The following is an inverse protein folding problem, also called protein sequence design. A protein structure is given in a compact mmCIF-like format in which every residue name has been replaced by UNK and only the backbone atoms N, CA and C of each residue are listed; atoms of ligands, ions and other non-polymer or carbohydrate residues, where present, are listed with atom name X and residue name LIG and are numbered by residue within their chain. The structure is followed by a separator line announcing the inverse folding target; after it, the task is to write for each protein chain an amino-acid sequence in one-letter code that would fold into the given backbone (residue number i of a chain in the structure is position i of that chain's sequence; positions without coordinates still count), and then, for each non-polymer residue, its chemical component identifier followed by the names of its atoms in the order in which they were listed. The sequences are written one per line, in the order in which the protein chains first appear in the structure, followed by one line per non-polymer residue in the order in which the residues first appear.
data_IF_416557589403
#
_entry.id   IF_416557589403
#
_cell.length_a   1.000
_cell.length_b   1.000
_cell.length_c   1.000
_cell.angle_alpha   90.00
_cell.angle_beta   90.00
_cell.angle_gamma   90.00
#
_symmetry.space_group_name_H-M   'P 1'
#
loop_
_entity.id
_entity.type
_entity.pdbx_description
1 polymer ?
#
# COMPACT_ATOMS: atom_id res chain seq x y z
N UNK A 1 -0.54 -30.12 10.79
CA UNK A 1 0.09 -30.19 9.71
C UNK A 1 -0.08 -28.49 9.80
N UNK A 2 1.16 -28.06 9.32
CA UNK A 2 0.69 -26.18 9.37
C UNK A 2 -0.29 -25.59 9.10
N UNK A 3 -0.97 -26.06 7.89
CA UNK A 3 -1.53 -25.84 6.96
C UNK A 3 -3.28 -25.62 7.97
N UNK A 4 -3.71 -26.30 8.90
CA UNK A 4 -4.68 -26.61 9.88
C UNK A 4 -4.58 -25.44 10.84
N UNK A 5 -3.29 -25.48 11.27
CA UNK A 5 -3.09 -23.96 12.51
C UNK A 5 -3.13 -22.21 11.89
N UNK A 6 -2.52 -22.67 10.34
CA UNK A 6 -2.34 -21.49 9.59
C UNK A 6 -3.93 -20.98 9.66
N UNK A 7 -4.52 -21.78 9.33
CA UNK A 7 -6.27 -21.11 8.67
C UNK A 7 -6.38 -20.48 7.26
N UNK A 8 -6.84 -19.69 7.14
CA UNK A 8 -8.07 -19.60 8.07
C UNK A 8 -8.98 -20.75 8.55
N UNK A 9 -10.21 -20.27 9.06
CA UNK A 9 -11.55 -21.17 9.71
C UNK A 9 -11.99 -21.86 8.29
N UNK A 10 -12.57 -20.49 7.20
CA UNK A 10 -13.33 -20.57 6.45
C UNK A 10 -12.30 -21.47 5.13
N UNK A 11 -11.10 -21.35 4.64
CA UNK A 11 -10.21 -21.90 4.37
C UNK A 11 -10.20 -23.36 4.21
N UNK A 12 -9.86 -23.73 5.72
CA UNK A 12 -9.79 -24.89 5.91
C UNK A 12 -11.15 -26.11 5.70
N UNK A 13 -12.27 -24.90 6.12
CA UNK A 13 -13.63 -25.75 5.36
C UNK A 13 -13.98 -25.96 4.27
N UNK A 14 -13.21 -25.19 3.21
CA UNK A 14 -13.43 -25.14 2.29
C UNK A 14 -12.19 -26.14 1.73
N UNK A 15 -11.00 -26.35 2.14
CA UNK A 15 -10.59 -27.84 1.63
C UNK A 15 -11.24 -28.83 2.20
N UNK A 16 -11.49 -28.87 3.39
CA UNK A 16 -12.43 -30.14 3.97
C UNK A 16 -13.41 -30.34 3.04
N UNK A 17 -14.11 -29.70 2.37
CA UNK A 17 -15.42 -29.75 1.52
C UNK A 17 -14.82 -30.44 0.40
N UNK A 18 -13.73 -30.25 -0.16
CA UNK A 18 -12.65 -30.00 -1.70
C UNK A 18 -12.43 -31.79 -1.24
N UNK A 19 -11.46 -31.92 -0.42
CA UNK A 19 -11.54 -33.39 -0.09
C UNK A 19 -12.15 -34.40 0.14
N UNK A 20 -13.59 -34.43 0.92
CA UNK A 20 -14.58 -35.06 1.03
C UNK A 20 -15.18 -35.18 -0.59
N UNK A 21 -15.35 -34.38 -1.40
CA UNK A 21 -15.93 -34.42 -2.51
C UNK A 21 -14.79 -35.17 -3.63
N UNK A 22 -13.64 -35.22 -3.04
CA UNK A 22 -12.88 -36.66 -3.90
C UNK A 22 -12.65 -37.65 -3.09
N UNK A 23 -13.67 -38.26 -1.90
CA UNK A 23 -13.12 -38.98 -1.25
C UNK A 23 -12.52 -39.22 -0.10
N UNK A 24 -12.34 -38.30 0.43
CA UNK A 24 -11.00 -38.10 1.33
C UNK A 24 -11.71 -37.45 2.28
N UNK A 25 -11.00 -37.63 3.85
CA UNK A 25 -11.54 -36.88 4.81
C UNK A 25 -9.86 -36.24 5.21
N UNK A 26 -9.92 -34.59 5.67
CA UNK A 26 -8.65 -34.16 5.77
C UNK A 26 -8.73 -33.70 7.28
N UNK A 27 -7.84 -33.55 8.35
CA UNK A 27 -7.83 -33.44 9.56
C UNK A 27 -6.23 -32.83 9.88
N UNK A 28 -6.11 -32.38 11.04
CA UNK A 28 -4.83 -31.99 11.47
C UNK A 28 -3.90 -32.47 11.50
N UNK A 29 -4.09 -34.11 11.27
CA UNK A 29 -2.89 -35.13 10.71
C UNK A 29 -2.62 -35.60 9.77
N UNK A 30 -3.23 -35.24 8.75
CA UNK A 30 -3.03 -35.78 7.07
C UNK A 30 -4.99 -36.02 6.47
N UNK A 31 -4.54 -36.67 5.06
CA UNK A 31 -5.55 -37.41 4.73
C UNK A 31 -5.86 -38.54 5.26
N UNK A 32 -7.26 -39.14 5.44
CA UNK A 32 -7.40 -40.28 5.38
C UNK A 32 -8.45 -40.83 4.07
N UNK A 33 -8.45 -42.15 3.61
CA UNK A 33 -9.10 -42.77 2.54
C UNK A 33 -10.04 -44.31 2.84
N UNK A 34 -10.82 -44.00 3.52
CA UNK A 34 -11.25 -45.44 4.39
C UNK A 34 -10.25 -45.26 5.54
N UNK A 35 -9.81 -46.31 5.67
CA UNK A 35 -9.00 -46.78 6.92
C UNK A 35 -7.13 -45.91 6.43
N UNK A 36 -7.18 -45.86 5.32
CA UNK A 36 -6.05 -46.01 4.46
C UNK A 36 -5.40 -44.18 5.36
N UNK A 37 -4.40 -44.03 5.93
CA UNK A 37 -3.97 -42.57 6.19
C UNK A 37 -3.13 -42.04 5.26
N UNK A 38 -2.95 -41.03 4.56
CA UNK A 38 -2.02 -40.30 3.11
C UNK A 38 -1.27 -39.45 4.11
N UNK A 39 0.00 -38.81 4.83
CA UNK A 39 0.62 -38.30 5.03
C UNK A 39 0.67 -37.34 4.63
N UNK A 40 1.18 -36.09 4.90
CA UNK A 40 1.59 -34.92 4.00
C UNK A 40 2.60 -34.19 5.01
N UNK A 41 4.01 -34.68 5.01
CA UNK A 41 5.16 -34.07 5.54
C UNK A 41 5.40 -32.51 5.19
N UNK A 42 5.30 -31.96 4.28
CA UNK A 42 4.92 -30.62 3.92
C UNK A 42 3.56 -30.22 3.40
N UNK A 43 4.05 -28.97 3.96
CA UNK A 43 2.83 -28.04 4.01
C UNK A 43 1.74 -28.10 2.27
N UNK A 44 2.83 -28.32 1.08
CA UNK A 44 2.57 -28.69 0.21
C UNK A 44 1.97 -29.64 -0.65
N UNK A 45 2.07 -30.52 -0.16
CA UNK A 45 1.36 -32.09 -0.14
C UNK A 45 0.13 -32.04 0.42
N UNK A 46 -0.11 -30.80 1.27
CA UNK A 46 -1.68 -30.76 1.71
C UNK A 46 -2.74 -30.30 0.52
N UNK A 47 -2.23 -29.76 -0.33
CA UNK A 47 -2.76 -28.91 -1.32
C UNK A 47 -2.56 -30.22 -2.86
N UNK A 48 -1.00 -30.10 -3.04
CA UNK A 48 -1.22 -31.60 -4.31
C UNK A 48 -2.10 -32.88 -3.97
N UNK A 49 -2.32 -33.35 -3.14
CA UNK A 49 -3.02 -34.40 -2.73
C UNK A 49 -4.43 -34.29 -3.06
N UNK A 50 -4.77 -32.77 -3.15
CA UNK A 50 -6.30 -32.30 -3.68
C UNK A 50 -6.37 -31.74 -5.31
N UNK A 51 -4.68 -31.83 -5.63
CA UNK A 51 -4.29 -31.27 -7.60
C UNK A 51 -4.46 -29.70 -7.53
N UNK A 52 -4.16 -29.18 -6.42
CA UNK A 52 -4.13 -27.67 -5.99
C UNK A 52 -2.52 -27.23 -6.18
N UNK A 53 -2.00 -26.01 -6.19
CA UNK A 53 -0.77 -25.78 -5.66
C UNK A 53 -1.00 -25.30 -4.64
N UNK A 54 0.28 -24.85 -3.96
CA UNK A 54 0.73 -24.70 -2.67
C UNK A 54 -0.20 -22.95 -2.39
N UNK A 55 -1.26 -22.61 -1.82
CA UNK A 55 -1.76 -21.50 -1.62
C UNK A 55 -0.92 -21.14 -0.39
N UNK A 56 -0.51 -19.41 -1.14
CA UNK A 56 0.36 -18.76 0.35
C UNK A 56 -0.71 -18.47 1.51
N UNK A 57 -0.23 -18.20 2.75
CA UNK A 57 -0.94 -18.08 4.05
C UNK A 57 -1.61 -16.58 3.48
N UNK A 58 -1.43 -15.73 2.97
CA UNK A 58 -1.79 -14.74 3.00
C UNK A 58 -3.08 -14.96 2.26
N UNK A 59 -3.21 -15.36 1.53
CA UNK A 59 -4.48 -15.55 0.62
C UNK A 59 -5.73 -16.80 1.13
N UNK A 60 -5.23 -17.39 2.51
CA UNK A 60 -6.23 -18.09 2.98
C UNK A 60 -7.43 -17.60 3.91
N UNK A 61 -8.18 -16.96 3.11
CA UNK A 61 -9.62 -16.24 3.68
C UNK A 61 -10.76 -16.48 3.33
N UNK A 62 -11.13 -17.84 2.34
CA UNK A 62 -12.49 -17.72 1.60
C UNK A 62 -12.50 -17.11 0.22
N UNK A 63 -11.60 -16.32 0.05
CA UNK A 63 -11.83 -15.19 -0.57
C UNK A 63 -11.94 -14.91 -2.49
N UNK A 64 -11.74 -16.71 -2.57
CA UNK A 64 -11.82 -16.85 -4.23
C UNK A 64 -10.68 -17.75 -4.50
N UNK A 65 -9.35 -18.00 -3.45
CA UNK A 65 -8.57 -18.47 -3.70
C UNK A 65 -8.11 -19.48 -3.97
N UNK A 66 -9.30 -20.96 -3.56
CA UNK A 66 -9.70 -22.24 -3.89
C UNK A 66 -9.80 -22.20 -5.32
N UNK A 67 -10.93 -21.73 -5.89
CA UNK A 67 -11.30 -21.27 -7.29
C UNK A 67 -10.22 -20.83 -8.36
N UNK A 68 -9.56 -19.69 -7.53
CA UNK A 68 -7.98 -19.69 -8.47
C UNK A 68 -7.24 -20.70 -8.72
N UNK A 69 -6.86 -21.22 -7.26
CA UNK A 69 -6.04 -22.85 -7.19
C UNK A 69 -6.17 -23.97 -8.51
N UNK A 70 -7.80 -24.10 -8.29
CA UNK A 70 -8.46 -25.07 -9.31
C UNK A 70 -7.95 -24.53 -10.89
N UNK A 71 -8.08 -23.62 -10.78
CA UNK A 71 -7.55 -23.03 -12.52
C UNK A 71 -6.19 -22.36 -12.84
N UNK A 72 -5.37 -22.64 -12.06
CA UNK A 72 -4.08 -22.57 -11.78
C UNK A 72 -3.75 -21.19 -12.17
N UNK A 73 -4.80 -20.29 -11.29
CA UNK A 73 -4.80 -18.14 -11.91
C UNK A 73 -4.30 -17.44 -10.25
N UNK A 74 -3.91 -18.47 -9.74
CA UNK A 74 -3.24 -17.82 -8.36
C UNK A 74 -2.27 -16.40 -8.51
N UNK A 75 -2.25 -15.17 -8.07
CA UNK A 75 -1.19 -14.44 -8.60
C UNK A 75 0.07 -14.81 -8.04
N UNK A 76 1.17 -14.14 -8.71
CA UNK A 76 2.48 -13.61 -8.33
C UNK A 76 2.56 -12.71 -7.32
N UNK A 77 2.36 -12.85 -5.83
CA UNK A 77 1.79 -11.90 -4.50
C UNK A 77 3.38 -10.93 -4.76
N UNK A 78 3.31 -9.97 -3.89
CA UNK A 78 4.17 -8.87 -4.32
C UNK A 78 5.10 -9.85 -3.20
N UNK A 79 6.19 -9.02 -3.00
CA UNK A 79 7.42 -9.39 -2.14
C UNK A 79 8.31 -8.19 -1.83
N UNK A 80 8.63 -8.04 -0.74
CA UNK A 80 9.29 -7.12 -0.10
C UNK A 80 10.17 -6.51 -1.13
N UNK A 81 11.22 -7.28 -1.75
CA UNK A 81 12.50 -7.24 -2.68
C UNK A 81 11.95 -6.76 -3.81
N UNK A 82 10.35 -6.42 -4.30
CA UNK A 82 10.03 -5.82 -5.32
C UNK A 82 10.14 -4.29 -5.06
N UNK A 83 10.13 -3.90 -4.05
CA UNK A 83 9.91 -2.33 -4.23
C UNK A 83 11.25 -2.12 -4.21
N UNK A 84 10.81 -0.99 -4.63
CA UNK A 84 12.48 0.27 -5.24
C UNK A 84 12.38 1.31 -4.29
N UNK A 85 11.57 1.66 -3.65
CA UNK A 85 11.51 2.88 -2.84
C UNK A 85 10.17 3.17 -1.79
N UNK A 86 10.29 4.03 -1.27
CA UNK A 86 9.14 4.60 -0.61
C UNK A 86 8.75 5.66 -0.27
N UNK A 87 7.43 5.86 -0.94
CA UNK A 87 6.93 7.58 -1.45
C UNK A 87 6.61 8.14 0.00
N UNK A 88 5.92 7.82 0.97
CA UNK A 88 5.98 8.94 1.97
C UNK A 88 6.70 8.58 3.19
N UNK A 89 7.43 9.48 3.21
CA UNK A 89 8.35 9.81 4.22
C UNK A 89 8.59 11.14 4.74
N UNK A 90 8.90 10.99 6.19
CA UNK A 90 8.57 12.33 6.94
C UNK A 90 10.29 12.39 7.35
N UNK A 91 10.28 13.83 7.39
CA UNK A 91 11.88 14.29 7.86
C UNK A 91 11.64 15.35 9.40
N UNK A 92 12.82 16.05 9.54
CA UNK A 92 13.08 16.67 10.70
C UNK A 92 12.25 18.20 9.76
N UNK A 93 11.59 18.39 8.69
CA UNK A 93 11.70 19.46 8.07
C UNK A 93 9.87 19.81 8.80
N UNK A 94 9.37 18.36 8.72
CA UNK A 94 8.12 18.74 9.25
C UNK A 94 7.67 17.97 10.79
N UNK A 95 7.08 16.69 10.83
CA UNK A 95 7.12 15.73 11.67
C UNK A 95 7.92 14.55 12.02
N UNK A 96 8.45 14.78 11.24
CA UNK A 96 9.41 13.55 11.48
C UNK A 96 11.02 13.76 12.56
N UNK A 97 11.63 12.90 12.63
CA UNK A 97 12.51 13.27 13.63
C UNK A 97 14.42 12.98 13.48
N UNK A 98 14.04 12.47 11.87
CA UNK A 98 15.30 12.34 11.06
C UNK A 98 15.76 13.09 9.74
N UNK A 99 16.99 14.15 10.03
CA UNK A 99 17.26 14.42 8.75
C UNK A 99 17.46 14.06 7.40
N UNK A 100 16.84 14.36 6.30
CA UNK A 100 17.02 13.54 4.74
C UNK A 100 18.18 12.81 4.98
N UNK A 101 19.20 13.30 4.94
CA UNK A 101 20.29 12.37 4.66
C UNK A 101 20.02 11.22 5.70
N UNK A 102 19.90 11.34 6.92
CA UNK A 102 20.16 9.50 7.50
C UNK A 102 18.62 8.95 6.89
N UNK A 103 17.62 9.40 6.91
CA UNK A 103 16.69 8.61 5.84
C UNK A 103 17.26 8.08 4.63
N UNK A 104 17.83 8.38 3.94
CA UNK A 104 18.12 8.60 2.87
C UNK A 104 19.65 7.87 2.94
N UNK A 105 20.51 7.43 3.82
CA UNK A 105 20.94 5.98 4.06
C UNK A 105 20.34 5.02 4.38
N UNK A 106 19.55 5.44 5.36
CA UNK A 106 19.01 4.16 5.72
C UNK A 106 18.28 3.23 4.51
N UNK A 107 17.39 4.08 3.50
CA UNK A 107 16.97 3.36 2.78
C UNK A 107 17.79 2.83 1.64
N UNK A 108 18.73 3.63 1.61
CA UNK A 108 19.61 2.22 0.93
C UNK A 108 20.35 1.58 1.56
N UNK A 109 20.19 1.16 2.80
CA UNK A 109 20.56 -0.01 3.25
C UNK A 109 19.69 -0.98 2.83
N UNK A 110 18.17 -0.56 2.66
CA UNK A 110 17.60 -1.50 2.64
C UNK A 110 17.13 -2.17 1.14
N UNK A 111 18.22 -1.13 0.31
CA UNK A 111 18.37 -1.57 -0.95
C UNK A 111 17.28 -1.20 -1.73
N UNK A 112 16.82 0.21 -1.43
CA UNK A 112 15.74 0.87 -2.22
C UNK A 112 17.10 1.91 -3.65
N UNK A 113 16.08 2.21 -4.71
CA UNK A 113 16.63 2.75 -5.40
C UNK A 113 16.29 4.44 -5.55
N UNK A 114 14.92 4.54 -4.88
CA UNK A 114 14.77 5.83 -4.67
C UNK A 114 13.98 6.09 -3.15
N UNK A 115 13.63 7.36 -2.19
CA UNK A 115 13.11 7.69 -1.61
C UNK A 115 12.25 8.86 -1.55
N UNK A 116 11.34 8.84 -1.48
CA UNK A 116 9.93 10.50 -1.43
C UNK A 116 10.74 10.53 -0.49
N UNK A 117 10.56 12.32 -0.17
CA UNK A 117 10.15 12.54 1.38
C UNK A 117 9.14 13.55 1.23
N UNK A 118 8.37 13.48 2.16
CA UNK A 118 6.78 13.68 1.57
C UNK A 118 6.07 14.42 2.80
N UNK A 119 6.97 15.60 3.28
CA UNK A 119 6.47 16.57 4.48
C UNK A 119 5.27 17.16 4.32
N UNK A 120 4.76 17.23 5.58
CA UNK A 120 3.18 17.96 5.88
C UNK A 120 3.22 19.28 5.05
N UNK A 121 2.07 19.81 4.35
CA UNK A 121 2.13 21.42 4.04
C UNK A 121 1.79 22.11 5.45
N UNK A 122 1.41 23.33 5.44
CA UNK A 122 1.64 24.75 6.25
C UNK A 122 -0.03 24.17 7.06
N UNK A 123 -0.70 23.80 5.92
CA UNK A 123 -1.86 23.81 7.11
C UNK A 123 -2.52 23.38 8.34
N UNK A 124 -1.30 22.20 8.29
CA UNK A 124 -1.22 21.15 9.23
C UNK A 124 -0.01 21.71 10.61
N UNK A 125 -0.93 22.59 11.39
CA UNK A 125 -0.10 23.67 12.10
C UNK A 125 0.64 22.51 13.36
N UNK A 126 -0.13 21.47 13.68
CA UNK A 126 0.34 20.30 14.68
C UNK A 126 1.48 20.06 14.10
N UNK A 127 1.81 19.63 12.78
CA UNK A 127 3.09 19.10 12.27
C UNK A 127 3.78 19.46 11.66
N UNK A 128 4.16 20.92 12.44
CA UNK A 128 5.06 21.88 11.61
C UNK A 128 5.21 22.30 9.75
N UNK A 129 3.98 22.34 9.16
CA UNK A 129 4.45 21.83 7.99
C UNK A 129 5.13 23.13 7.40
N UNK A 130 5.45 23.02 6.01
CA UNK A 130 6.46 23.61 5.37
C UNK A 130 5.51 24.74 4.32
N UNK A 131 5.85 25.98 4.14
CA UNK A 131 5.69 26.98 3.28
C UNK A 131 6.12 26.51 1.70
N UNK A 132 5.72 27.64 0.71
CA UNK A 132 6.67 27.18 -0.07
C UNK A 132 8.46 27.73 -0.15
N UNK A 133 8.38 28.36 0.37
CA UNK A 133 9.66 29.08 0.64
C UNK A 133 10.80 28.14 1.50
N UNK A 134 9.96 27.05 2.61
CA UNK A 134 11.09 26.06 3.07
C UNK A 134 10.84 24.92 2.00
N UNK A 135 10.07 24.79 1.38
CA UNK A 135 10.48 23.44 0.26
C UNK A 135 11.11 23.94 -0.64
N UNK A 136 11.46 24.89 -1.11
CA UNK A 136 12.73 25.74 -2.02
C UNK A 136 14.19 25.47 -1.57
N UNK A 137 14.04 25.05 -0.09
CA UNK A 137 15.37 25.22 1.07
C UNK A 137 15.68 23.67 0.95
N UNK A 138 14.82 22.85 1.00
CA UNK A 138 14.44 21.49 1.46
C UNK A 138 15.14 20.76 -0.29
N UNK A 139 14.53 21.67 -1.33
CA UNK A 139 14.62 21.28 -2.74
C UNK A 139 16.14 21.45 -3.00
N UNK A 140 16.92 22.50 -2.35
CA UNK A 140 18.62 22.53 -1.97
C UNK A 140 18.90 22.17 -2.01
N UNK A 141 18.90 20.94 -0.74
CA UNK A 141 19.10 20.26 0.21
C UNK A 141 19.63 18.74 -0.80
N UNK A 142 18.33 18.35 -1.14
CA UNK A 142 18.02 16.87 -1.65
C UNK A 142 18.79 16.92 -3.23
N UNK A 143 18.91 18.35 -3.80
CA UNK A 143 19.81 18.11 -5.08
C UNK A 143 21.15 18.03 -4.87
N UNK A 144 21.79 18.76 -3.54
CA UNK A 144 22.74 18.47 -3.22
C UNK A 144 23.30 16.72 -2.91
N UNK A 145 22.10 16.39 -2.13
CA UNK A 145 22.79 14.78 -2.07
C UNK A 145 22.61 14.20 -3.09
N UNK A 146 21.66 14.48 -4.24
CA UNK A 146 21.62 13.87 -5.66
C UNK A 146 22.63 13.89 -6.48
N UNK A 147 23.79 15.21 -6.71
CA UNK A 147 24.52 15.52 -6.90
C UNK A 147 25.92 14.74 -6.44
N UNK A 148 25.90 14.00 -4.99
CA UNK A 148 26.78 13.35 -4.52
C UNK A 148 26.54 11.92 -4.58
N UNK A 149 25.33 11.60 -5.28
CA UNK A 149 25.24 9.75 -5.68
C UNK A 149 24.32 9.68 -7.25
N UNK A 150 24.87 8.98 -7.56
CA UNK A 150 24.57 8.74 -9.42
C UNK A 150 23.70 7.44 -8.98
N UNK A 151 23.38 6.72 -7.90
CA UNK A 151 22.80 5.41 -8.08
C UNK A 151 21.43 5.28 -6.68
N UNK A 152 21.41 6.28 -6.64
CA UNK A 152 19.70 6.93 -5.68
C UNK A 152 19.75 8.08 -5.49
N UNK A 153 17.94 8.40 -5.78
CA UNK A 153 17.46 9.67 -5.72
C UNK A 153 16.96 9.72 -4.77
N UNK A 154 17.10 10.96 -4.36
CA UNK A 154 15.97 11.52 -3.05
C UNK A 154 14.91 12.58 -3.96
N UNK A 155 13.99 11.76 -4.15
CA UNK A 155 12.83 12.57 -4.66
C UNK A 155 12.09 14.05 -3.61
N UNK A 156 11.72 14.86 -3.82
CA UNK A 156 10.84 15.84 -3.43
C UNK A 156 9.65 15.35 -3.28
N UNK A 157 8.75 15.12 -2.63
CA UNK A 157 7.35 15.28 -2.47
C UNK A 157 6.58 15.81 -1.52
N UNK A 158 5.16 16.15 -1.36
CA UNK A 158 5.03 16.83 -0.58
C UNK A 158 3.44 15.71 0.26
N UNK A 159 3.30 16.14 1.31
CA UNK A 159 1.72 15.60 1.54
C UNK A 159 0.88 16.77 1.70
N UNK A 160 0.28 17.21 0.39
CA UNK A 160 -0.79 18.24 0.87
C UNK A 160 -1.98 17.69 1.51
N UNK A 161 -2.65 18.93 1.99
CA UNK A 161 -4.33 18.56 2.93
C UNK A 161 -5.53 18.72 2.07
N UNK A 162 -6.14 17.65 1.91
CA UNK A 162 -7.13 17.81 1.43
C UNK A 162 -8.49 18.81 2.37
N UNK A 163 -8.52 19.85 2.27
CA UNK A 163 -9.45 20.77 3.42
C UNK A 163 -10.84 20.24 3.23
N UNK A 164 -11.79 20.89 4.32
CA UNK A 164 -12.72 20.42 4.50
C UNK A 164 -13.78 20.84 3.57
N UNK A 165 -13.51 21.89 2.59
CA UNK A 165 -14.32 21.92 1.34
C UNK A 165 -13.41 21.69 0.02
N UNK A 166 -13.01 20.94 0.57
CA UNK A 166 -12.39 19.92 -0.85
C UNK A 166 -10.99 20.64 -1.99
N UNK A 167 -10.39 22.10 -1.20
CA UNK A 167 -9.49 22.70 -1.67
C UNK A 167 -8.35 21.56 -1.24
N UNK A 168 -7.30 22.34 -1.82
CA UNK A 168 -6.25 21.43 -1.43
C UNK A 168 -5.11 22.99 -0.92
N UNK A 169 -4.05 22.35 0.03
CA UNK A 169 -3.19 23.21 0.83
C UNK A 169 -2.14 24.32 -0.14
N UNK A 170 -2.46 24.01 -0.95
CA UNK A 170 -1.03 24.68 -2.40
C UNK A 170 -2.30 25.13 -3.67
N UNK A 171 -1.89 25.79 -4.23
CA UNK A 171 -2.03 26.42 -5.78
C UNK A 171 -1.41 25.44 -6.64
N UNK A 172 -1.98 25.08 -8.04
CA UNK A 172 -1.61 23.98 -9.22
C UNK A 172 -0.11 24.17 -9.24
N UNK A 173 -0.05 25.63 -9.53
CA UNK A 173 1.40 25.95 -9.96
C UNK A 173 2.27 26.24 -8.97
N UNK A 174 1.87 25.55 -7.44
CA UNK A 174 3.34 25.12 -6.73
C UNK A 174 3.26 23.77 -6.23
N UNK A 175 2.18 23.17 -6.07
CA UNK A 175 1.93 21.53 -6.54
C UNK A 175 2.63 20.89 -7.72
N UNK A 176 2.96 21.55 -8.99
CA UNK A 176 3.91 21.09 -10.02
C UNK A 176 4.82 20.94 -9.99
N UNK A 177 5.41 21.79 -9.14
CA UNK A 177 6.76 21.76 -8.68
C UNK A 177 7.59 20.23 -8.22
N UNK A 178 6.73 19.30 -7.44
CA UNK A 178 6.86 18.42 -6.74
C UNK A 178 7.52 17.70 -7.75
N UNK A 179 8.17 16.56 -7.64
CA UNK A 179 8.32 15.29 -8.15
C UNK A 179 6.94 14.51 -7.43
N UNK A 180 6.78 14.42 -6.48
CA UNK A 180 5.26 13.52 -6.57
C UNK A 180 4.46 14.14 -5.26
N UNK A 181 2.98 13.81 -5.24
CA UNK A 181 2.28 14.78 -4.64
C UNK A 181 1.27 13.72 -4.11
N UNK A 182 1.23 13.30 -2.70
CA UNK A 182 0.21 12.81 -1.98
C UNK A 182 -0.75 13.72 -1.34
N UNK A 183 -2.13 13.75 -1.84
CA UNK A 183 -3.07 14.55 -1.30
C UNK A 183 -3.78 12.99 -0.13
N UNK A 184 -3.92 14.02 1.16
CA UNK A 184 -4.78 13.32 2.38
C UNK A 184 -5.57 14.04 3.19
N UNK A 185 -6.60 13.47 4.01
CA UNK A 185 -7.26 13.83 4.84
C UNK A 185 -7.28 13.46 6.09
N UNK A 186 -6.43 14.89 6.80
CA UNK A 186 -5.91 15.08 7.84
C UNK A 186 -7.44 15.96 9.22
N UNK A 187 -8.15 16.54 8.58
CA UNK A 187 -9.43 17.49 8.85
C UNK A 187 -10.64 16.91 8.22
N UNK A 188 -11.68 17.48 9.57
CA UNK A 188 -13.35 17.19 8.90
C UNK A 188 -13.71 15.84 8.81
N UNK A 189 -12.45 14.62 9.09
CA UNK A 189 -13.16 13.31 9.18
C UNK A 189 -14.36 12.88 10.10
N UNK A 190 -15.27 13.65 10.53
CA UNK A 190 -16.43 13.11 10.56
C UNK A 190 -17.65 13.70 10.16
N UNK A 191 -17.03 14.18 8.79
CA UNK A 191 -18.32 14.68 7.57
C UNK A 191 -18.99 13.90 7.47
N UNK A 192 -20.04 13.78 7.11
CA UNK A 192 -20.91 12.78 6.70
C UNK A 192 -20.37 11.97 5.05
N UNK A 193 -21.02 10.94 4.63
CA UNK A 193 -20.21 10.26 3.78
C UNK A 193 -19.91 10.37 2.35
N UNK A 194 -21.09 11.92 1.98
CA UNK A 194 -21.07 12.46 0.46
C UNK A 194 -19.98 14.15 0.79
N UNK A 195 -19.92 14.40 1.91
CA UNK A 195 -19.17 15.81 1.90
C UNK A 195 -17.44 15.23 1.55
N UNK A 196 -17.13 14.11 2.56
CA UNK A 196 -16.08 13.32 2.88
C UNK A 196 -15.36 13.02 1.66
N UNK A 197 -16.39 11.97 0.72
CA UNK A 197 -16.00 11.37 -0.39
C UNK A 197 -16.14 12.51 -1.12
N UNK A 198 -16.88 13.18 -1.77
CA UNK A 198 -16.62 14.58 -3.07
C UNK A 198 -15.79 15.10 -2.76
N UNK A 199 -14.92 15.50 -1.75
CA UNK A 199 -13.21 16.19 -1.13
C UNK A 199 -12.37 15.27 -2.00
N UNK A 200 -12.25 14.23 -2.01
CA UNK A 200 -11.31 12.98 -2.07
C UNK A 200 -11.73 13.06 -3.89
N UNK A 201 -12.94 12.88 -4.03
CA UNK A 201 -13.01 12.48 -5.40
C UNK A 201 -12.31 13.56 -6.02
N UNK A 202 -12.56 15.14 -5.31
CA UNK A 202 -11.86 16.28 -6.48
C UNK A 202 -10.66 16.23 -6.38
N UNK A 203 -9.76 15.62 -5.05
CA UNK A 203 -8.29 15.79 -5.49
C UNK A 203 -7.76 14.70 -6.27
N UNK A 204 -8.67 13.69 -6.51
CA UNK A 204 -8.58 12.54 -7.61
C UNK A 204 -8.40 13.11 -9.12
N UNK A 205 -9.10 14.28 -9.17
CA UNK A 205 -9.42 15.15 -10.65
C UNK A 205 -7.52 16.00 -10.84
N UNK A 206 -7.33 16.28 -9.69
CA UNK A 206 -6.13 17.38 -9.73
C UNK A 206 -5.29 17.00 -10.84
N UNK A 207 -4.70 17.28 -11.78
CA UNK A 207 -3.64 17.03 -12.62
C UNK A 207 -2.56 16.42 -11.70
N UNK A 208 -2.26 17.51 -10.58
CA UNK A 208 -0.77 17.17 -9.71
C UNK A 208 -1.10 16.14 -8.91
N UNK A 209 -2.11 15.69 -8.18
CA UNK A 209 -2.09 14.52 -7.13
C UNK A 209 -1.91 13.32 -7.34
N UNK A 210 -0.87 12.56 -7.54
CA UNK A 210 -0.52 11.47 -7.98
C UNK A 210 -0.95 10.37 -7.02
N UNK A 211 -0.97 10.39 -5.66
CA UNK A 211 -1.57 9.22 -5.01
C UNK A 211 -2.38 9.80 -4.02
N UNK A 212 -3.53 9.13 -3.37
CA UNK A 212 -3.99 9.26 -2.15
C UNK A 212 -3.76 8.81 -0.91
N UNK A 213 -3.37 9.37 0.33
CA UNK A 213 -2.56 8.77 1.36
C UNK A 213 -3.94 8.05 2.26
N UNK A 214 -3.60 7.43 3.17
CA UNK A 214 -4.25 6.75 4.08
C UNK A 214 -5.30 7.31 3.82
N UNK A 215 -5.77 6.66 3.21
CA UNK A 215 -7.63 7.23 2.35
C UNK A 215 -9.00 7.28 3.58
N UNK A 216 -9.09 6.25 4.34
CA UNK A 216 -10.01 6.39 5.52
C UNK A 216 -9.30 7.36 6.56
N UNK A 217 -8.45 7.64 6.48
CA UNK A 217 -7.64 8.08 8.14
C UNK A 217 -8.08 7.63 9.23
N UNK A 218 -8.07 6.47 9.49
CA UNK A 218 -8.35 5.19 10.57
C UNK A 218 -6.86 5.30 11.38
N UNK A 219 -6.78 5.31 12.97
CA UNK A 219 -5.60 4.88 13.93
C UNK A 219 -6.27 3.96 14.57
N UNK A 220 -5.37 2.54 14.48
CA UNK A 220 -6.29 0.94 14.86
C UNK A 220 -6.45 1.14 16.23
N UNK A 221 -7.53 1.11 17.33
CA UNK A 221 -7.71 1.81 18.08
C UNK A 221 -7.87 2.98 18.95
N UNK A 222 -7.73 3.78 18.12
CA UNK A 222 -8.06 5.33 18.53
C UNK A 222 -9.05 6.03 17.48
N UNK A 223 -9.08 5.93 16.07
CA UNK A 223 -9.93 6.75 15.29
C UNK A 223 -10.29 5.50 14.55
N UNK A 224 -11.63 5.54 14.51
CA UNK A 224 -12.42 4.66 13.40
C UNK A 224 -12.35 5.26 11.98
N UNK A 225 -12.20 4.31 10.78
CA UNK A 225 -12.37 5.00 9.45
C UNK A 225 -13.51 6.31 9.61
N UNK A 226 -13.12 7.39 8.30
CA UNK A 226 -14.04 8.11 7.89
C UNK A 226 -15.02 7.48 7.05
N UNK A 227 -16.30 8.18 7.33
CA UNK A 227 -17.53 7.76 6.44
C UNK A 227 -17.34 7.76 4.74
N UNK A 228 -16.16 7.55 4.23
CA UNK A 228 -16.09 7.90 2.63
C UNK A 228 -16.15 6.28 1.90
N UNK A 229 -16.76 6.83 0.96
CA UNK A 229 -16.80 5.89 0.03
C UNK A 229 -15.40 4.96 -0.82
N UNK A 230 -15.43 4.26 0.23
CA UNK A 230 -14.39 3.80 -0.64
C UNK A 230 -14.27 3.28 -2.10
N UNK A 231 -15.60 2.65 -2.08
CA UNK A 231 -15.91 1.97 -3.50
C UNK A 231 -15.83 2.90 -4.67
N UNK A 232 -16.40 4.12 -4.35
CA UNK A 232 -16.81 4.94 -5.51
C UNK A 232 -15.05 5.71 -5.63
N UNK A 233 -14.54 5.96 -4.65
CA UNK A 233 -13.15 6.48 -4.74
C UNK A 233 -12.21 5.54 -5.42
N UNK A 234 -12.03 4.02 -5.13
CA UNK A 234 -11.35 3.28 -5.69
C UNK A 234 -11.86 3.21 -7.61
N UNK A 235 -13.01 3.40 -8.22
CA UNK A 235 -13.91 3.31 -9.20
C UNK A 235 -13.22 4.50 -10.06
N UNK A 236 -13.14 5.67 -9.27
CA UNK A 236 -12.77 6.81 -10.01
C UNK A 236 -11.16 6.98 -9.98
N UNK A 237 -10.43 6.75 -8.62
CA UNK A 237 -9.05 5.73 -8.84
C UNK A 237 -8.09 5.09 -10.07
N UNK A 238 -9.30 4.36 -10.58
CA UNK A 238 -9.21 3.81 -12.23
C UNK A 238 -8.84 4.19 -13.25
N UNK A 239 -10.29 5.57 -13.16
CA UNK A 239 -9.96 6.76 -14.07
C UNK A 239 -9.03 7.56 -14.40
N UNK A 240 -8.95 7.63 -13.43
CA UNK A 240 -7.92 8.86 -13.42
C UNK A 240 -6.14 8.40 -12.91
N UNK A 241 -5.75 7.23 -12.79
CA UNK A 241 -5.30 6.96 -12.87
C UNK A 241 -3.92 7.47 -11.55
N UNK A 242 -4.72 7.87 -10.34
CA UNK A 242 -4.33 7.85 -9.56
C UNK A 242 -3.98 7.30 -8.38
N UNK A 243 -3.01 6.86 -8.00
CA UNK A 243 -2.64 5.80 -7.00
C UNK A 243 -3.31 5.94 -5.67
N UNK A 244 -3.55 4.27 -5.02
CA UNK A 244 -4.06 4.39 -3.90
C UNK A 244 -3.11 4.04 -3.04
N UNK A 245 -2.83 4.63 -1.59
CA UNK A 245 -1.82 4.13 -0.39
C UNK A 245 -2.37 2.68 0.15
N UNK A 246 -0.95 1.91 0.34
CA UNK A 246 -1.23 1.04 1.40
C UNK A 246 -0.20 1.10 2.40
N UNK A 247 -0.73 1.97 2.89
CA UNK A 247 0.40 2.61 4.44
C UNK A 247 0.35 1.74 5.39
N UNK A 248 2.11 1.46 5.19
CA UNK A 248 2.34 0.35 6.44
C UNK A 248 2.93 0.58 7.44
N UNK A 249 2.54 2.19 8.07
CA UNK A 249 2.67 2.35 9.92
C UNK A 249 1.63 1.66 10.60
N UNK A 250 2.16 0.74 11.13
CA UNK A 250 1.50 -0.58 12.19
C UNK A 250 0.15 -0.02 12.64
N UNK A 251 -0.01 1.65 13.22
CA UNK A 251 -1.54 1.83 13.90
C UNK A 251 -1.92 2.68 12.86
N UNK A 252 -2.03 2.47 11.73
CA UNK A 252 -2.88 2.90 10.35
C UNK A 252 -3.09 1.58 9.69
N UNK A 253 -2.41 0.83 9.12
CA UNK A 253 -2.62 -0.22 7.83
C UNK A 253 -3.58 -0.10 6.87
N UNK A 254 -3.46 1.73 6.41
CA UNK A 254 -4.47 2.18 5.36
C UNK A 254 -4.35 2.57 4.37
N UNK A 255 -4.81 1.59 2.85
CA UNK A 255 -6.03 0.55 2.63
C UNK A 255 -5.93 -0.50 3.36
N UNK A 256 -7.09 -1.37 4.12
CA UNK A 256 -7.04 -2.44 4.67
C UNK A 256 -7.07 -3.35 3.21
N UNK A 257 -7.13 -5.26 3.56
CA UNK A 257 -6.84 -5.53 2.90
C UNK A 257 -7.96 -6.14 1.93
N UNK A 258 -9.67 -6.15 2.39
CA UNK A 258 -10.45 -6.37 1.84
C UNK A 258 -10.62 -5.16 0.62
N UNK A 259 -10.32 -3.76 0.88
CA UNK A 259 -10.03 -3.30 -0.61
C UNK A 259 -8.63 -2.79 -1.01
N UNK A 260 -8.04 -3.55 -0.58
CA UNK A 260 -6.72 -3.67 -1.55
C UNK A 260 -7.07 -4.45 -2.61
N UNK A 261 -7.96 -6.02 -2.08
CA UNK A 261 -8.73 -6.96 -3.12
C UNK A 261 -9.46 -5.95 -4.01
N UNK A 262 -10.25 -5.36 -3.69
CA UNK A 262 -11.13 -4.73 -4.64
C UNK A 262 -10.66 -3.46 -5.48
N UNK A 263 -9.15 -3.09 -5.05
CA UNK A 263 -8.45 -1.87 -5.98
C UNK A 263 -7.71 -3.11 -6.51
N UNK A 264 -7.40 -3.93 -6.50
CA UNK A 264 -6.53 -4.81 -7.49
C UNK A 264 -7.76 -5.46 -8.91
N UNK A 265 -8.69 -5.67 -8.27
CA UNK A 265 -10.00 -5.87 -9.16
C UNK A 265 -10.45 -5.07 -10.32
N UNK A 266 -10.49 -3.83 -9.56
CA UNK A 266 -10.46 -2.61 -10.46
C UNK A 266 -9.68 -2.02 -10.89
N UNK A 267 -8.18 -2.87 -11.28
CA UNK A 267 -7.33 -2.19 -12.23
C UNK A 267 -6.61 -1.06 -11.53
N UNK A 268 -6.90 -0.14 -10.41
CA UNK A 268 -5.70 1.00 -9.86
C UNK A 268 -4.88 0.18 -9.35
N UNK A 269 -4.09 1.57 -9.71
CA UNK A 269 -2.36 1.30 -9.06
C UNK A 269 -2.55 2.11 -7.94
N UNK A 270 -1.70 0.80 -7.16
CA UNK A 270 -1.13 1.24 -5.82
C UNK A 270 0.11 1.46 -5.64
N UNK A 271 0.12 3.07 -4.14
CA UNK A 271 0.96 3.24 -3.50
C UNK A 271 1.74 2.28 -2.40
N UNK A 272 2.51 1.65 -1.89
CA UNK A 272 2.90 0.72 -0.49
C UNK A 272 4.07 1.68 0.21
N UNK A 273 3.66 2.02 1.26
CA UNK A 273 5.04 3.22 1.90
C UNK A 273 4.84 2.34 3.52
N UNK A 274 5.93 3.16 4.23
CA UNK A 274 5.93 3.17 5.61
C UNK A 274 5.58 4.51 6.27
N UNK A 275 5.08 5.30 5.90
CA UNK A 275 4.86 6.62 6.58
C UNK A 275 5.49 6.68 7.80
N UNK A 276 7.21 6.60 6.88
CA UNK A 276 8.22 6.74 7.98
C UNK A 276 8.84 8.18 9.00
N UNK A 277 8.25 8.57 10.41
CA UNK A 277 8.67 9.55 10.41
C UNK A 277 10.48 9.51 11.71
N UNK A 278 10.88 7.98 11.39
CA UNK A 278 12.28 8.13 11.57
C UNK A 278 12.88 7.10 10.38
N UNK A 279 14.38 7.22 10.12
CA UNK A 279 14.93 6.25 9.83
C UNK A 279 14.60 4.30 10.17
N UNK A 280 14.53 4.52 11.76
CA UNK A 280 14.34 3.19 12.05
C UNK A 280 12.52 2.27 11.87
N UNK A 281 11.71 3.48 11.17
CA UNK A 281 10.36 3.11 10.94
C UNK A 281 10.17 3.14 9.19
N UNK A 282 11.46 3.08 8.50
CA UNK A 282 11.10 2.79 7.36
C UNK A 282 10.65 0.82 7.06
N UNK A 283 11.18 0.14 7.87
CA UNK A 283 10.93 -1.39 7.92
C UNK A 283 9.30 -1.40 8.32
N UNK A 284 9.10 -0.70 8.60
CA UNK A 284 7.49 -0.99 8.45
C UNK A 284 6.76 -1.33 7.01
N UNK A 285 7.06 -0.91 5.91
CA UNK A 285 7.28 -0.90 4.30
C UNK A 285 6.99 -2.79 5.13
N UNK A 286 6.93 -3.76 5.59
CA UNK A 286 6.88 -5.10 5.85
C UNK A 286 5.42 -5.30 5.67
N UNK A 287 4.54 -4.35 6.75
CA UNK A 287 3.24 -4.79 6.48
C UNK A 287 2.31 -3.82 5.66
N UNK A 288 2.71 -3.03 4.78
CA UNK A 288 2.58 -2.81 4.19
C UNK A 288 1.84 -3.67 2.86
N UNK A 289 3.71 -4.10 2.70
CA UNK A 289 3.46 -5.81 1.79
C UNK A 289 2.66 -6.72 1.96
N UNK A 290 2.69 -6.91 3.08
CA UNK A 290 1.34 -7.73 3.62
C UNK A 290 0.21 -7.93 3.44
N UNK A 291 -0.27 -6.42 3.95
CA UNK A 291 -1.59 -6.21 3.68
C UNK A 291 -1.68 -6.24 2.03
N UNK A 292 -1.03 -5.51 1.50
CA UNK A 292 -0.67 -5.95 -0.08
C UNK A 292 -1.26 -7.46 -0.70
N UNK A 293 -0.30 -8.16 -0.14
CA UNK A 293 -0.16 -9.62 -0.76
C UNK A 293 -1.69 -10.19 -0.12
N UNK A 294 -2.00 -9.56 1.13
CA UNK A 294 -3.85 -10.21 1.81
C UNK A 294 -4.79 -9.66 0.43
N UNK A 295 -4.61 -8.74 -0.24
CA UNK A 295 -5.37 -8.22 -1.29
C UNK A 295 -4.97 -8.35 -2.30
N UNK A 296 -3.87 -9.52 -2.80
CA UNK A 296 -3.96 -10.56 -3.91
C UNK A 296 -3.07 -9.39 -4.73
N UNK A 297 -2.75 -8.54 -4.45
CA UNK A 297 -1.48 -7.66 -4.62
C UNK A 297 0.09 -8.19 -5.33
N UNK A 298 0.05 -7.95 -6.91
CA UNK A 298 1.06 -8.39 -7.70
C UNK A 298 2.65 -6.84 -7.52
N UNK A 299 3.13 -7.15 -7.59
CA UNK A 299 4.53 -6.15 -8.34
C UNK A 299 4.01 -5.06 -9.41
N UNK A 300 3.04 -5.59 -10.65
CA UNK A 300 2.87 -4.83 -11.14
C UNK A 300 0.93 -4.32 -11.19
N UNK A 301 0.69 -4.36 -9.92
CA UNK A 301 -0.21 -3.73 -9.13
C UNK A 301 0.26 -2.76 -8.42
N UNK A 302 1.55 -2.34 -8.03
CA UNK A 302 2.42 -1.45 -7.00
C UNK A 302 3.29 -0.32 -7.81
N UNK A 303 2.75 0.72 -7.85
CA UNK A 303 3.80 2.01 -8.84
C UNK A 303 5.40 1.87 -8.29
N UNK A 304 5.13 1.58 -6.93
CA UNK A 304 7.04 2.03 -6.30
C UNK A 304 7.85 0.46 -6.62
N UNK A 305 7.28 -0.43 -7.22
CA UNK A 305 8.22 -1.51 -7.55
C UNK A 305 8.76 -1.46 -8.70
N UNK A 306 8.38 -0.23 -9.46
CA UNK A 306 8.94 0.29 -10.59
C UNK A 306 10.56 0.87 -10.52
N UNK A 307 10.93 0.36 -11.39
CA UNK A 307 12.58 1.46 -11.32
C UNK A 307 12.43 3.03 -11.68
N UNK A 308 13.35 3.51 -11.32
CA UNK A 308 13.29 4.72 -10.86
C UNK A 308 12.54 5.65 -12.86
N UNK A 309 13.16 4.90 -13.80
CA UNK A 309 12.69 5.27 -15.04
C UNK A 309 11.66 4.93 -15.21
N UNK A 310 11.08 3.93 -14.81
CA UNK A 310 9.52 4.00 -15.54
C UNK A 310 8.58 4.79 -14.22
N UNK A 311 9.03 4.86 -12.67
CA UNK A 311 8.16 5.57 -12.16
C UNK A 311 7.99 7.18 -12.76
N UNK A 312 9.39 7.59 -13.13
CA UNK A 312 9.12 8.94 -13.35
C UNK A 312 7.92 9.12 -14.94
N UNK A 313 8.24 7.87 -15.49
CA UNK A 313 7.08 7.98 -16.85
C UNK A 313 5.49 7.88 -16.33
N UNK A 314 5.77 7.47 -15.18
CA UNK A 314 4.27 7.50 -14.91
C UNK A 314 3.65 8.56 -14.06
N UNK A 315 4.56 9.30 -13.46
CA UNK A 315 4.71 10.37 -13.15
C UNK A 315 3.96 11.69 -13.68
N UNK A 316 4.76 11.31 -15.08
CA UNK A 316 4.55 11.82 -16.44
C UNK A 316 3.09 11.89 -17.36
N UNK A 317 2.55 10.63 -17.19
CA UNK A 317 1.50 10.24 -17.43
C UNK A 317 -0.11 10.23 -16.83
N UNK A 318 -0.24 11.40 -16.29
CA UNK A 318 -1.47 11.92 -15.58
C UNK A 318 -2.34 12.14 -16.44
N UNK A 319 -3.25 11.25 -16.59
CA UNK A 319 -4.65 11.56 -17.62
C UNK A 319 -5.17 13.07 -17.31
N UNK A 320 -5.00 13.92 -18.67
CA UNK A 320 -5.59 14.86 -18.66
C UNK A 320 -7.21 15.23 -18.24
#
# INVERSE_FOLDING_TARGET
LLQYFTGSKEHNVALRSLAQSKGLSLSEYGYKRGEEEILCPEEADVYDALGLPWIPPELREDWGEIEAAQKKRLPKLLELGDIRGDLHVHSDWSDGVAPIEELAAAAQRLGYEYLVISDHTHSLAVANGLDEGRFQEQRKLIDRLNASNARFRVLQGCEVEIGADGSLDFADEVLARFDVVIASVHTGLRQDRDRVTSRVLAALHNPHVDVIGHLTGRILGQREPSAVDVEAVLREAAKTGTAIEVNGIPNRLDLDDVHVKRAVELGVTLSVDSDAHSAGALPAMFYGVATARRGWASAANVVNTRPLSEFHKWLQHRPG
#
